data_IF_415413435847
#
_entry.id   IF_415413435847
#
_cell.length_a   1.000
_cell.length_b   1.000
_cell.length_c   1.000
_cell.angle_alpha   90.00
_cell.angle_beta   90.00
_cell.angle_gamma   90.00
#
_symmetry.space_group_name_H-M   'P 1'
#
loop_
_entity.id
_entity.type
_entity.pdbx_description
1 polymer ?
#
# COMPACT_ATOMS: atom_id res chain seq x y z
N UNK A 1 -8.38 0.94 -32.94
CA UNK A 1 -7.63 1.29 -32.31
C UNK A 1 -7.46 2.58 -33.09
N UNK A 2 -8.39 3.43 -32.72
CA UNK A 2 -8.06 5.30 -33.43
C UNK A 2 -8.85 6.19 -32.29
N UNK A 3 -8.00 6.71 -31.19
CA UNK A 3 -8.19 7.39 -30.55
C UNK A 3 -6.91 8.30 -30.44
N UNK A 4 -6.05 9.55 -30.17
CA UNK A 4 -4.95 9.30 -29.54
C UNK A 4 -4.47 9.15 -28.41
N UNK A 5 -3.14 7.86 -28.10
CA UNK A 5 -3.40 8.09 -27.06
C UNK A 5 -3.66 9.58 -25.79
N UNK A 6 -4.07 9.18 -24.86
CA UNK A 6 -3.87 10.35 -23.61
C UNK A 6 -2.46 10.17 -23.69
N UNK A 7 -1.79 12.03 -23.33
CA UNK A 7 -0.22 12.11 -22.57
C UNK A 7 -0.49 11.67 -20.94
N UNK A 8 0.66 11.29 -20.32
CA UNK A 8 0.86 11.01 -19.30
C UNK A 8 -0.13 11.89 -18.25
N UNK A 9 0.56 13.03 -18.40
CA UNK A 9 0.36 14.15 -17.96
C UNK A 9 -1.16 14.51 -17.80
N UNK A 10 -2.12 14.19 -18.72
CA UNK A 10 -3.56 14.59 -19.04
C UNK A 10 -3.64 13.20 -18.30
N UNK A 11 -3.24 12.23 -18.67
CA UNK A 11 -3.91 10.82 -18.20
C UNK A 11 -4.15 11.10 -16.39
N UNK A 12 -2.90 11.40 -15.70
CA UNK A 12 -2.74 11.77 -14.56
C UNK A 12 -3.08 13.09 -13.63
N UNK A 13 -3.68 14.22 -14.52
CA UNK A 13 -4.67 15.18 -14.38
C UNK A 13 -6.23 14.99 -14.25
N UNK A 14 -6.59 14.23 -15.08
CA UNK A 14 -8.08 13.88 -14.79
C UNK A 14 -7.86 12.62 -13.92
N UNK A 15 -7.20 12.00 -13.39
CA UNK A 15 -6.92 10.97 -12.46
C UNK A 15 -6.99 11.71 -11.28
N UNK A 16 -6.18 12.99 -11.27
CA UNK A 16 -6.47 14.02 -9.98
C UNK A 16 -7.54 14.47 -10.06
N UNK A 17 -8.34 14.42 -10.63
CA UNK A 17 -9.33 15.93 -10.15
C UNK A 17 -10.35 14.44 -10.08
N UNK A 18 -10.42 13.98 -10.64
CA UNK A 18 -11.29 12.29 -10.52
C UNK A 18 -11.80 12.35 -9.13
N UNK A 19 -10.63 11.27 -8.59
CA UNK A 19 -10.69 11.02 -7.10
C UNK A 19 -10.71 12.25 -6.18
N UNK A 20 -10.07 13.18 -6.35
CA UNK A 20 -10.18 14.79 -6.03
C UNK A 20 -11.67 15.07 -5.33
N UNK A 21 -12.98 14.95 -6.29
CA UNK A 21 -14.18 15.31 -6.59
C UNK A 21 -14.69 14.59 -5.52
N UNK A 22 -14.32 13.02 -5.96
CA UNK A 22 -15.18 12.16 -5.11
C UNK A 22 -14.86 11.61 -3.71
N UNK A 23 -13.77 12.01 -3.79
CA UNK A 23 -13.18 11.16 -2.12
C UNK A 23 -12.77 11.60 -1.05
N UNK A 24 -13.26 12.92 -1.37
CA UNK A 24 -13.36 14.19 -0.08
C UNK A 24 -14.20 14.63 -0.33
N UNK A 25 -15.51 13.96 -0.92
CA UNK A 25 -17.06 14.30 -0.35
C UNK A 25 -17.51 13.44 0.71
N UNK A 26 -17.91 14.64 1.78
CA UNK A 26 -18.10 14.44 3.57
C UNK A 26 -19.36 13.19 3.46
N UNK A 27 -19.27 12.18 4.45
CA UNK A 27 -20.34 11.77 4.78
C UNK A 27 -21.26 12.58 5.45
N UNK A 28 -20.95 13.33 6.09
CA UNK A 28 -22.02 14.10 6.75
C UNK A 28 -22.71 14.75 6.47
N UNK A 29 -23.17 15.30 4.52
CA UNK A 29 -23.93 16.04 4.06
C UNK A 29 -25.45 15.66 4.88
N UNK A 30 -25.39 15.20 5.50
CA UNK A 30 -26.74 14.37 6.03
C UNK A 30 -27.06 15.31 7.06
N UNK A 31 -25.95 15.43 7.80
CA UNK A 31 -26.48 16.17 9.38
C UNK A 31 -26.88 17.32 9.60
N UNK A 32 -26.13 18.59 8.41
CA UNK A 32 -26.39 19.36 7.96
C UNK A 32 -27.03 19.47 6.67
N UNK A 33 -28.22 19.21 6.38
CA UNK A 33 -28.92 19.63 5.47
C UNK A 33 -28.61 21.12 5.31
N UNK A 34 -28.26 21.26 3.95
CA UNK A 34 -28.46 23.20 4.17
C UNK A 34 -29.88 23.56 3.93
N UNK A 35 -30.25 24.41 4.44
CA UNK A 35 -31.24 25.24 4.42
C UNK A 35 -31.29 25.62 3.18
N UNK A 36 -31.08 24.88 1.76
CA UNK A 36 -30.97 25.79 0.47
C UNK A 36 -31.92 25.47 0.00
N UNK A 37 -32.48 26.56 -0.76
CA UNK A 37 -34.17 26.53 -0.92
C UNK A 37 -33.44 25.44 -2.62
N UNK A 38 -34.28 24.55 -2.85
CA UNK A 38 -34.05 23.71 -4.19
C UNK A 38 -33.63 22.33 -3.88
N UNK A 39 -33.30 21.80 -2.68
CA UNK A 39 -32.73 20.26 -3.07
C UNK A 39 -33.77 19.49 -2.69
N UNK A 40 -34.02 18.19 -3.50
CA UNK A 40 -35.17 17.36 -3.79
C UNK A 40 -35.54 16.80 -2.14
N UNK A 41 -36.42 17.13 -1.49
CA UNK A 41 -36.54 16.44 -0.13
C UNK A 41 -36.81 14.89 -0.28
N UNK A 42 -36.69 14.15 -1.05
CA UNK A 42 -36.57 12.40 -1.64
C UNK A 42 -35.40 12.14 -2.27
N UNK A 43 -34.62 13.14 -2.41
CA UNK A 43 -32.89 12.53 -2.81
C UNK A 43 -32.55 11.99 -1.99
N UNK A 44 -31.88 10.60 -2.11
CA UNK A 44 -31.39 9.36 -1.61
C UNK A 44 -30.15 9.84 -1.68
N UNK A 45 -29.23 10.86 -0.54
CA UNK A 45 -27.57 11.23 -0.69
C UNK A 45 -26.72 9.97 -0.97
N UNK A 46 -27.39 8.71 -0.04
CA UNK A 46 -26.53 7.69 -0.10
C UNK A 46 -26.21 7.15 -1.77
N UNK A 47 -27.70 6.87 -1.83
CA UNK A 47 -27.51 6.18 -3.32
C UNK A 47 -26.80 7.40 -4.44
N UNK A 48 -26.83 8.29 -4.31
CA UNK A 48 -26.19 9.43 -5.13
C UNK A 48 -24.44 9.04 -5.02
N UNK A 49 -23.90 8.93 -3.35
CA UNK A 49 -22.56 8.68 -3.61
C UNK A 49 -22.38 7.56 -3.38
N UNK A 50 -23.05 6.24 -3.48
CA UNK A 50 -22.74 5.04 -3.94
C UNK A 50 -22.46 5.28 -5.78
N UNK A 51 -23.37 6.06 -6.33
CA UNK A 51 -23.51 5.71 -8.15
C UNK A 51 -22.43 6.85 -8.33
N UNK A 52 -21.56 7.15 -7.74
CA UNK A 52 -20.49 8.32 -8.05
C UNK A 52 -19.46 7.73 -7.60
N UNK A 53 -19.41 7.09 -6.61
CA UNK A 53 -18.07 6.28 -5.86
C UNK A 53 -18.27 4.75 -7.48
N UNK A 54 -18.95 4.17 -7.96
CA UNK A 54 -19.36 3.77 -8.61
C UNK A 54 -18.69 3.62 -10.08
N UNK A 55 -19.22 4.72 -10.71
CA UNK A 55 -18.91 5.67 -11.60
C UNK A 55 -17.33 5.89 -11.58
N UNK A 56 -16.92 6.45 -10.56
CA UNK A 56 -15.23 6.79 -10.25
C UNK A 56 -14.36 5.26 -10.89
N UNK A 57 -15.04 4.03 -9.41
CA UNK A 57 -14.05 2.62 -9.87
C UNK A 57 -14.19 2.53 -11.01
N UNK A 58 -15.62 2.29 -11.98
CA UNK A 58 -15.56 2.05 -13.65
C UNK A 58 -14.47 2.88 -14.47
N UNK A 59 -14.52 3.95 -14.21
CA UNK A 59 -13.58 5.18 -15.14
C UNK A 59 -12.23 4.49 -15.02
N UNK A 60 -11.91 4.08 -13.49
CA UNK A 60 -10.31 3.75 -13.23
C UNK A 60 -9.84 2.48 -13.94
N UNK A 61 -10.91 1.32 -13.43
CA UNK A 61 -10.84 0.18 -14.48
C UNK A 61 -10.69 0.12 -15.81
N UNK A 62 -11.49 1.41 -16.46
CA UNK A 62 -11.33 1.30 -17.65
C UNK A 62 -10.19 1.86 -18.62
N UNK A 63 -9.65 2.92 -17.37
CA UNK A 63 -8.41 3.20 -17.54
C UNK A 63 -6.85 2.63 -17.52
N UNK A 64 -6.96 1.61 -16.46
CA UNK A 64 -5.72 0.34 -16.44
C UNK A 64 -6.25 -0.41 -17.33
N UNK A 65 -7.33 -1.22 -17.83
CA UNK A 65 -7.54 -2.16 -19.02
C UNK A 65 -7.35 -1.24 -20.47
N UNK A 66 -7.46 -0.16 -20.58
CA UNK A 66 -7.43 0.53 -22.21
C UNK A 66 -5.90 0.07 -22.19
N UNK A 67 -4.38 0.11 -21.32
CA UNK A 67 -3.43 0.40 -21.06
C UNK A 67 -2.81 -0.99 -20.15
N UNK A 68 -3.36 -1.99 -20.45
CA UNK A 68 -3.70 -3.15 -19.01
C UNK A 68 -1.61 -3.58 -19.17
N UNK A 69 -0.90 -2.93 -18.80
CA UNK A 69 0.20 -2.86 -18.29
C UNK A 69 0.51 -2.84 -16.84
N UNK A 70 1.84 -3.45 -16.21
CA UNK A 70 1.82 -3.16 -14.77
C UNK A 70 2.12 -1.73 -14.51
N UNK A 71 3.09 -1.27 -15.43
CA UNK A 71 3.64 0.20 -15.14
C UNK A 71 2.22 1.08 -14.89
N UNK A 72 1.35 1.07 -16.27
CA UNK A 72 0.00 1.79 -15.90
C UNK A 72 -0.52 1.63 -14.85
N UNK A 73 -0.74 0.19 -14.02
CA UNK A 73 -1.47 -0.08 -12.84
C UNK A 73 -0.51 0.59 -11.73
N UNK A 74 0.59 0.88 -11.96
CA UNK A 74 1.76 1.30 -10.61
C UNK A 74 1.03 2.62 -10.63
N UNK A 75 1.37 3.17 -11.94
CA UNK A 75 1.46 4.93 -11.50
C UNK A 75 -0.08 5.39 -11.20
N UNK A 76 -1.21 4.61 -11.66
CA UNK A 76 -2.77 4.77 -11.22
C UNK A 76 -2.57 5.16 -9.49
N UNK A 77 -1.92 3.61 -9.24
CA UNK A 77 -1.72 3.29 -7.57
C UNK A 77 -0.82 4.54 -6.95
N UNK A 78 0.07 4.88 -7.79
CA UNK A 78 0.89 6.13 -7.02
C UNK A 78 0.14 7.29 -7.30
N UNK A 79 -0.74 7.32 -8.15
CA UNK A 79 -2.14 8.85 -8.02
C UNK A 79 -2.73 8.57 -6.97
N UNK A 80 -3.23 7.44 -6.62
CA UNK A 80 -4.17 7.07 -5.48
C UNK A 80 -3.19 7.84 -4.23
N UNK A 81 -2.35 7.20 -4.13
CA UNK A 81 -1.43 7.11 -3.01
C UNK A 81 -1.62 8.45 -2.22
N UNK A 82 -1.89 9.10 -2.21
CA UNK A 82 -2.22 10.61 -1.50
C UNK A 82 -3.51 10.28 -0.82
N UNK A 83 -4.41 9.54 -1.25
CA UNK A 83 -5.59 9.13 -0.53
C UNK A 83 -5.21 8.14 0.44
N UNK A 84 -5.07 6.86 0.07
CA UNK A 84 -4.43 6.08 0.99
C UNK A 84 -3.75 6.40 2.44
N UNK A 85 -3.22 7.96 2.22
CA UNK A 85 -2.55 8.05 3.30
C UNK A 85 -3.01 9.39 4.37
N UNK A 86 -4.53 9.20 4.13
CA UNK A 86 -5.06 11.06 4.28
C UNK A 86 -5.30 10.58 5.60
N UNK A 87 -5.35 11.57 6.44
CA UNK A 87 -6.01 12.08 8.27
C UNK A 87 -7.07 11.47 8.07
N UNK A 88 -8.37 11.73 6.94
CA UNK A 88 -9.33 11.40 6.37
C UNK A 88 -9.32 9.56 6.43
N UNK A 89 -10.36 8.98 7.55
CA UNK A 89 -10.86 7.86 7.12
C UNK A 89 -11.70 7.50 5.91
N UNK A 90 -12.59 8.30 5.60
CA UNK A 90 -13.51 8.08 4.69
C UNK A 90 -13.09 7.97 3.27
N UNK A 91 -12.12 8.76 3.39
CA UNK A 91 -10.82 8.99 2.41
C UNK A 91 -9.61 7.98 1.90
N UNK A 92 -9.39 7.76 3.11
CA UNK A 92 -8.73 6.07 3.12
C UNK A 92 -9.36 5.15 2.73
N UNK A 93 -10.44 4.58 3.09
CA UNK A 93 -11.55 3.91 2.92
C UNK A 93 -11.76 3.69 1.29
N UNK A 94 -12.39 4.99 0.99
CA UNK A 94 -13.10 5.23 -0.87
C UNK A 94 -11.75 4.73 -1.33
N UNK A 95 -10.40 5.23 -1.16
CA UNK A 95 -9.14 4.80 -1.75
C UNK A 95 -9.01 3.72 -1.86
N UNK A 96 -8.84 2.82 -0.71
CA UNK A 96 -8.58 1.20 -0.63
C UNK A 96 -9.93 0.27 -1.38
N UNK A 97 -10.70 0.88 -1.66
CA UNK A 97 -12.27 0.30 -1.97
C UNK A 97 -11.43 0.48 -3.34
N UNK A 98 -11.34 1.38 -4.33
CA UNK A 98 -10.76 1.38 -6.04
C UNK A 98 -9.43 0.17 -6.09
N UNK A 99 -8.65 0.79 -5.10
CA UNK A 99 -7.49 0.02 -5.19
C UNK A 99 -8.31 -1.38 -5.35
N UNK A 100 -8.60 -2.01 -4.96
CA UNK A 100 -9.34 -3.18 -4.28
C UNK A 100 -9.93 -3.20 -6.03
N UNK A 101 -10.60 -2.62 -6.49
CA UNK A 101 -11.61 -3.13 -7.61
C UNK A 101 -10.24 -3.08 -8.72
N UNK A 102 -9.85 -1.99 -8.65
CA UNK A 102 -8.75 -1.82 -9.86
C UNK A 102 -7.81 -3.16 -10.08
N UNK A 103 -7.25 -3.93 -9.10
CA UNK A 103 -6.50 -4.72 -8.96
C UNK A 103 -7.34 -6.11 -9.20
N UNK A 104 -8.60 -6.32 -8.86
CA UNK A 104 -9.59 -7.57 -9.31
C UNK A 104 -9.86 -7.47 -10.47
N UNK A 105 -9.90 -6.29 -11.36
CA UNK A 105 -10.72 -6.03 -12.71
C UNK A 105 -8.75 -6.45 -13.18
N UNK A 106 -7.83 -5.84 -13.13
CA UNK A 106 -7.12 -6.11 -13.87
C UNK A 106 -6.01 -7.69 -13.67
N UNK A 107 -6.90 -8.74 -12.50
CA UNK A 107 -6.31 -9.66 -12.24
C UNK A 107 -7.15 -10.58 -13.10
N UNK A 108 -8.45 -10.52 -13.00
CA UNK A 108 -9.61 -11.21 -13.92
C UNK A 108 -9.24 -10.83 -16.05
N UNK A 109 -8.41 -9.84 -16.17
CA UNK A 109 -8.17 -9.29 -17.58
C UNK A 109 -7.20 -10.19 -17.85
N UNK A 110 -5.81 -10.73 -17.07
CA UNK A 110 -4.66 -11.21 -17.10
C UNK A 110 -4.58 -12.42 -16.99
N UNK A 111 -5.68 -13.94 -16.64
CA UNK A 111 -5.56 -14.95 -17.04
C UNK A 111 -5.50 -14.92 -18.34
N UNK A 112 -5.43 -15.01 -18.98
CA UNK A 112 -4.44 -14.87 -20.64
C UNK A 112 -2.90 -15.03 -20.83
N UNK A 113 -2.31 -13.63 -19.92
CA UNK A 113 -0.84 -13.18 -20.14
C UNK A 113 -0.07 -13.89 -19.49
N UNK A 114 0.36 -15.26 -20.36
CA UNK A 114 1.38 -16.31 -19.58
C UNK A 114 2.56 -15.80 -19.45
N UNK A 115 2.96 -15.44 -20.19
CA UNK A 115 4.91 -14.85 -20.63
C UNK A 115 5.26 -13.39 -19.51
N UNK A 116 4.08 -12.47 -19.22
CA UNK A 116 4.64 -11.34 -18.58
C UNK A 116 5.25 -11.24 -17.25
N UNK A 117 6.60 -10.94 -17.23
CA UNK A 117 6.78 -10.75 -14.92
C UNK A 117 5.94 -9.36 -14.90
N UNK A 118 5.40 -9.67 -13.59
CA UNK A 118 4.69 -8.65 -12.71
C UNK A 118 5.08 -7.88 -11.77
N UNK A 119 6.47 -7.02 -12.72
CA UNK A 119 7.46 -6.22 -11.19
C UNK A 119 7.04 -5.01 -10.91
N UNK A 120 5.75 -4.98 -9.72
CA UNK A 120 5.74 -3.62 -9.58
C UNK A 120 4.80 -4.49 -8.14
N UNK A 121 5.04 -5.57 -7.86
CA UNK A 121 4.46 -6.69 -6.77
C UNK A 121 5.30 -5.53 -5.58
N UNK A 122 6.26 -5.35 -5.50
CA UNK A 122 7.26 -4.86 -4.36
C UNK A 122 6.19 -3.60 -3.93
N UNK A 123 6.21 -2.21 -4.94
CA UNK A 123 5.93 -1.22 -4.96
C UNK A 123 4.55 -1.38 -4.22
N UNK A 124 3.62 -1.88 -5.26
CA UNK A 124 1.97 -2.08 -4.15
C UNK A 124 2.17 -2.62 -3.39
N UNK A 125 2.69 -3.96 -2.87
CA UNK A 125 3.15 -4.10 -1.08
C UNK A 125 3.24 -2.80 -0.26
N UNK A 126 4.07 -2.72 -0.84
CA UNK A 126 4.57 -1.15 0.36
C UNK A 126 3.71 -0.33 0.75
N UNK A 127 3.01 -0.34 -0.62
CA UNK A 127 2.08 1.04 -0.18
C UNK A 127 0.66 0.13 0.77
N UNK A 128 0.22 -0.86 0.60
CA UNK A 128 -0.77 -1.40 1.08
C UNK A 128 -0.34 -2.34 2.55
N UNK A 129 0.72 -2.41 2.95
CA UNK A 129 1.36 -3.07 4.42
C UNK A 129 0.92 -1.55 5.54
N UNK A 130 1.47 -0.33 5.51
CA UNK A 130 0.87 0.68 6.69
C UNK A 130 -0.53 0.09 6.98
N UNK A 131 -1.36 0.42 5.49
CA UNK A 131 -2.66 0.34 5.90
C UNK A 131 -3.41 -0.77 6.30
N UNK A 132 -2.72 -2.54 6.78
CA UNK A 132 -2.54 -3.65 7.42
C UNK A 132 -3.00 -3.31 8.52
N UNK A 133 -2.43 -2.41 9.30
CA UNK A 133 -2.91 -1.72 10.75
C UNK A 133 -3.15 0.05 10.80
N UNK A 134 -4.02 0.06 9.78
CA UNK A 134 -5.08 1.37 9.53
C UNK A 134 -5.69 0.96 11.13
N UNK A 135 -5.92 2.11 11.81
CA UNK A 135 -7.23 2.68 12.83
C UNK A 135 -8.43 2.15 12.50
N UNK A 136 -8.90 2.09 11.24
CA UNK A 136 -10.05 1.43 10.89
C UNK A 136 -9.93 0.27 10.27
N UNK A 137 -10.60 -0.93 11.15
CA UNK A 137 -10.96 -2.01 10.39
C UNK A 137 -11.48 -2.60 9.04
N UNK A 138 -12.07 -1.46 8.67
CA UNK A 138 -12.30 -1.53 7.14
C UNK A 138 -11.61 -1.64 6.37
N UNK A 139 -10.34 -0.63 6.58
CA UNK A 139 -9.33 -0.39 6.20
C UNK A 139 -8.18 -1.38 5.98
N UNK A 140 -7.87 -2.10 7.19
CA UNK A 140 -7.18 -2.91 7.59
C UNK A 140 -7.44 -4.32 6.46
N UNK A 141 -8.74 -4.44 6.47
CA UNK A 141 -9.75 -5.80 5.64
C UNK A 141 -9.36 -5.79 4.12
N UNK A 142 -9.89 -4.74 3.74
CA UNK A 142 -9.57 -3.84 2.36
C UNK A 142 -7.60 -3.81 2.03
N UNK A 143 -7.05 -3.61 2.90
CA UNK A 143 -5.54 -3.86 2.49
C UNK A 143 -5.06 -5.43 2.57
N UNK A 144 -5.70 -6.00 3.11
CA UNK A 144 -5.57 -7.84 3.19
C UNK A 144 -5.71 -8.13 2.28
N UNK A 145 -6.93 -7.75 1.51
CA UNK A 145 -8.29 -8.26 0.61
C UNK A 145 -6.99 -7.80 -0.73
N UNK A 146 -6.67 -6.50 -0.63
CA UNK A 146 -6.05 -6.15 -2.44
C UNK A 146 -4.33 -6.56 -2.17
N UNK A 147 -3.90 -7.02 -0.74
CA UNK A 147 -2.67 -8.05 -0.98
C UNK A 147 -2.83 -9.37 -1.86
N UNK A 148 -3.93 -9.84 -1.51
CA UNK A 148 -4.30 -11.15 -1.68
C UNK A 148 -4.43 -11.30 -3.29
N UNK A 149 -4.96 -10.20 -3.84
CA UNK A 149 -5.32 -9.72 -5.64
C UNK A 149 -4.00 -9.65 -6.28
N UNK A 150 -2.86 -9.21 -4.82
CA UNK A 150 -1.78 -8.57 -5.98
C UNK A 150 -0.48 -9.86 -6.05
N UNK A 151 -0.54 -10.56 -5.03
CA UNK A 151 0.40 -11.65 -4.67
C UNK A 151 -0.64 -12.90 -5.71
N UNK A 152 -1.68 -13.06 -5.95
CA UNK A 152 -2.37 -13.60 -7.08
C UNK A 152 -1.70 -13.20 -8.52
N UNK A 153 -1.80 -12.14 -8.85
CA UNK A 153 -1.55 -11.39 -10.02
C UNK A 153 -0.47 -12.08 -10.45
N UNK A 154 0.89 -11.72 -9.08
CA UNK A 154 2.05 -11.42 -9.67
C UNK A 154 2.46 -13.49 -9.47
N UNK A 155 1.65 -14.07 -8.92
CA UNK A 155 1.95 -15.58 -8.67
C UNK A 155 1.13 -16.16 -10.34
N UNK A 156 0.55 -15.49 -11.31
CA UNK A 156 -0.16 -16.22 -12.17
C UNK A 156 -1.47 -17.04 -11.47
N UNK A 157 -2.04 -17.07 -10.52
CA UNK A 157 -2.82 -18.14 -9.99
C UNK A 157 -4.16 -17.39 -9.35
N UNK A 158 -5.22 -18.09 -9.58
CA UNK A 158 -6.67 -17.37 -8.81
C UNK A 158 -6.38 -17.22 -7.22
N UNK A 159 -7.00 -16.27 -6.56
CA UNK A 159 -6.63 -15.95 -5.48
C UNK A 159 -6.72 -17.32 -4.53
N UNK A 160 -8.18 -17.85 -4.53
CA UNK A 160 -8.48 -19.30 -4.14
C UNK A 160 -7.47 -20.19 -4.16
N UNK A 161 -6.37 -20.00 -5.00
CA UNK A 161 -5.45 -21.22 -5.41
C UNK A 161 -4.03 -20.54 -4.49
N UNK A 162 -4.10 -19.67 -4.46
CA UNK A 162 -2.86 -18.66 -3.52
C UNK A 162 -3.04 -19.00 -1.79
N UNK A 163 -4.19 -19.51 -1.62
CA UNK A 163 -4.38 -19.90 -0.03
C UNK A 163 -4.49 -21.26 0.00
N UNK A 164 -4.57 -21.95 -0.70
CA UNK A 164 -4.19 -23.76 -0.89
C UNK A 164 -2.87 -23.83 -0.54
N UNK A 165 -1.89 -23.41 -0.87
CA UNK A 165 -0.40 -23.47 -0.85
C UNK A 165 -0.06 -22.81 0.17
N UNK A 166 -0.73 -22.23 1.24
CA UNK A 166 0.01 -21.60 2.94
C UNK A 166 -0.38 -22.17 3.69
N UNK A 167 1.21 -22.33 4.32
CA UNK A 167 0.58 -22.77 5.86
C UNK A 167 -0.78 -22.11 6.84
N UNK A 168 -1.44 -22.81 7.10
CA UNK A 168 -2.91 -21.97 7.86
C UNK A 168 -2.40 -20.60 8.86
N UNK A 169 -1.51 -21.19 9.67
CA UNK A 169 -1.15 -19.27 10.27
C UNK A 169 -0.58 -18.58 9.67
N UNK A 170 -0.55 -18.50 8.96
CA UNK A 170 0.38 -17.46 7.38
C UNK A 170 -0.78 -16.91 6.36
N UNK A 171 -1.90 -17.89 6.20
CA UNK A 171 -2.74 -17.53 5.32
C UNK A 171 -3.17 -15.87 5.83
N UNK A 172 -3.57 -15.47 4.55
CA UNK A 172 -3.86 -14.05 4.45
C UNK A 172 -4.99 -13.90 5.26
N UNK A 173 -6.23 -14.93 5.17
CA UNK A 173 -7.73 -14.93 5.08
C UNK A 173 -7.08 -15.33 6.82
N UNK A 174 -6.59 -16.31 7.31
CA UNK A 174 -6.40 -15.61 8.76
C UNK A 174 -5.81 -14.77 9.59
N UNK A 175 -4.41 -14.35 8.94
CA UNK A 175 -4.22 -13.22 9.82
C UNK A 175 -5.32 -12.03 9.36
N UNK A 176 -6.10 -11.81 8.49
CA UNK A 176 -7.25 -10.76 8.17
C UNK A 176 -7.94 -10.75 9.52
N UNK A 177 -8.53 -12.15 9.81
CA UNK A 177 -9.77 -12.56 11.00
C UNK A 177 -9.26 -11.79 12.08
N UNK A 178 -7.53 -12.30 12.72
CA UNK A 178 -7.11 -11.64 13.63
C UNK A 178 -6.73 -10.06 13.81
N UNK A 179 -6.78 -9.30 12.75
CA UNK A 179 -6.70 -7.82 13.09
C UNK A 179 -7.71 -6.57 13.01
N UNK A 180 -8.45 -7.67 13.57
CA UNK A 180 -10.25 -6.82 14.28
C UNK A 180 -9.41 -6.02 15.83
N UNK A 181 -8.86 -6.31 16.48
CA UNK A 181 -7.90 -6.16 17.60
C UNK A 181 -7.42 -4.89 17.51
N UNK A 182 -7.33 -3.42 18.33
CA UNK A 182 -6.29 -2.77 18.39
C UNK A 182 -5.32 -2.96 19.57
N UNK A 183 -5.19 -3.89 20.23
CA UNK A 183 -4.25 -3.98 21.04
C UNK A 183 -3.44 -4.71 20.36
N UNK A 184 -1.87 -3.09 20.99
CA UNK A 184 -0.92 -3.55 20.39
C UNK A 184 0.19 -4.69 20.21
N UNK A 185 -0.13 -5.67 21.15
CA UNK A 185 0.49 -6.97 21.27
C UNK A 185 0.17 -7.74 20.37
N UNK A 186 -0.90 -7.84 20.53
CA UNK A 186 -2.17 -8.52 19.34
C UNK A 186 -2.14 -8.02 17.33
N UNK A 187 -1.95 -6.47 17.49
CA UNK A 187 -1.34 -6.20 16.48
C UNK A 187 -0.10 -6.70 16.02
N UNK A 188 0.94 -6.12 16.95
CA UNK A 188 2.66 -6.39 16.41
C UNK A 188 2.80 -8.21 16.39
N UNK A 189 1.98 -8.91 16.74
CA UNK A 189 1.80 -10.64 16.53
C UNK A 189 1.59 -10.67 14.59
N UNK A 190 0.35 -10.39 14.47
CA UNK A 190 -0.15 -10.47 12.96
C UNK A 190 0.63 -9.61 12.31
N UNK A 191 1.21 -8.74 12.31
CA UNK A 191 2.13 -7.55 11.61
C UNK A 191 3.24 -8.48 11.36
N UNK A 192 4.08 -9.35 12.36
CA UNK A 192 4.90 -10.27 12.21
C UNK A 192 4.80 -11.46 11.61
N UNK A 193 3.79 -11.65 11.37
CA UNK A 193 3.54 -13.22 10.60
C UNK A 193 3.37 -12.63 9.10
N UNK A 194 2.40 -11.58 9.13
CA UNK A 194 2.01 -10.88 7.52
C UNK A 194 3.49 -10.13 7.36
N UNK A 195 4.58 -10.21 8.06
CA UNK A 195 6.03 -9.79 7.49
C UNK A 195 6.87 -11.04 6.75
N UNK A 196 6.33 -12.03 7.53
CA UNK A 196 6.72 -13.71 7.52
C UNK A 196 6.27 -13.91 6.05
N UNK A 197 4.98 -13.95 5.83
CA UNK A 197 4.40 -14.30 4.80
C UNK A 197 4.88 -13.32 3.32
N UNK A 198 4.84 -11.99 3.38
CA UNK A 198 5.34 -11.50 1.86
C UNK A 198 6.91 -11.79 2.03
N UNK A 199 7.72 -12.38 2.97
CA UNK A 199 9.15 -12.56 3.02
C UNK A 199 8.73 -14.54 1.40
N UNK A 200 7.96 -14.90 1.83
CA UNK A 200 7.61 -16.23 1.19
C UNK A 200 7.17 -15.86 -0.63
N UNK A 201 6.17 -14.82 -0.35
CA UNK A 201 6.23 -14.58 -1.46
C UNK A 201 6.77 -13.58 -2.64
N UNK A 202 7.30 -12.47 -1.87
CA UNK A 202 8.07 -11.65 -2.91
C UNK A 202 9.07 -11.77 -3.46
N UNK A 203 9.48 -11.47 -4.80
CA UNK A 203 10.39 -12.11 -5.57
C UNK A 203 11.55 -11.16 -5.37
N UNK A 204 12.65 -11.75 -5.38
CA UNK A 204 14.27 -11.23 -4.74
C UNK A 204 14.15 -9.86 -5.35
N UNK A 205 14.17 -9.65 -6.81
CA UNK A 205 13.95 -8.40 -7.85
C UNK A 205 13.16 -7.52 -7.44
N UNK A 206 12.11 -7.68 -6.91
CA UNK A 206 11.33 -6.85 -6.08
C UNK A 206 11.71 -6.63 -4.22
N UNK A 207 12.22 -7.01 -3.63
CA UNK A 207 12.88 -7.09 -2.47
C UNK A 207 13.15 -5.50 -1.93
N UNK A 208 14.48 -4.76 -3.20
CA UNK A 208 14.21 -3.41 -2.50
C UNK A 208 13.42 -3.29 -2.86
N UNK A 209 12.66 -2.36 -3.93
CA UNK A 209 11.57 -1.64 -4.06
C UNK A 209 10.51 -1.72 -3.24
N UNK A 210 9.96 -2.93 -2.54
CA UNK A 210 9.20 -3.00 -1.69
C UNK A 210 9.94 -2.33 -0.01
N UNK A 211 10.84 -2.61 0.04
CA UNK A 211 11.61 -2.03 0.88
C UNK A 211 11.82 -0.33 1.23
N UNK A 212 12.08 0.58 -0.13
CA UNK A 212 12.12 1.44 -0.23
C UNK A 212 10.39 2.23 0.14
N UNK A 213 9.65 1.30 -0.61
CA UNK A 213 8.66 1.75 -0.15
C UNK A 213 7.85 1.67 1.14
N UNK A 214 8.04 0.72 2.02
CA UNK A 214 8.34 0.77 3.46
C UNK A 214 8.57 1.65 4.09
N UNK A 215 9.94 2.31 3.63
CA UNK A 215 10.99 3.24 4.43
C UNK A 215 9.77 4.58 4.08
N UNK A 216 9.37 5.23 2.99
CA UNK A 216 8.13 6.15 3.07
C UNK A 216 7.49 5.99 4.02
N UNK A 217 6.63 4.89 4.34
CA UNK A 217 5.54 4.31 5.46
C UNK A 217 5.91 4.37 6.58
N UNK A 218 7.09 5.03 7.08
CA UNK A 218 7.65 5.39 8.53
C UNK A 218 7.08 6.82 9.19
N UNK A 219 7.10 7.37 7.68
CA UNK A 219 6.59 9.01 7.98
C UNK A 219 4.85 8.96 7.79
N UNK A 220 4.15 7.43 7.61
CA UNK A 220 2.67 7.73 7.63
C UNK A 220 2.29 8.50 8.88
N UNK A 221 0.97 9.22 8.59
CA UNK A 221 0.50 10.42 9.75
C UNK A 221 -0.60 9.63 10.89
N UNK A 222 -0.87 8.45 10.52
CA UNK A 222 -1.33 7.22 11.41
C UNK A 222 -0.03 6.60 12.17
N UNK A 223 0.22 6.62 13.51
CA UNK A 223 1.23 5.97 14.30
C UNK A 223 1.23 4.79 14.09
N UNK A 224 -0.01 4.00 13.88
CA UNK A 224 -0.41 2.26 13.93
C UNK A 224 -0.18 2.14 12.83
N UNK A 225 -0.20 3.00 11.37
CA UNK A 225 0.02 2.28 10.19
C UNK A 225 1.43 2.51 10.38
N UNK A 226 2.26 3.53 10.71
CA UNK A 226 4.02 3.98 10.69
C UNK A 226 4.38 2.97 11.57
N UNK A 227 4.02 2.67 12.32
CA UNK A 227 3.82 1.33 13.73
C UNK A 227 4.39 0.16 12.62
N UNK A 228 3.42 -0.35 11.77
CA UNK A 228 3.19 -1.40 11.20
C UNK A 228 4.06 -1.68 10.58
N UNK A 229 4.26 -0.46 9.10
CA UNK A 229 5.27 -0.53 8.30
C UNK A 229 7.15 -0.69 9.17
N UNK A 230 7.39 -0.33 10.09
CA UNK A 230 8.48 -0.51 10.76
C UNK A 230 8.07 -2.17 11.02
N UNK A 231 7.41 -2.26 11.69
CA UNK A 231 7.37 -4.19 12.18
C UNK A 231 7.79 -4.96 10.67
N UNK A 232 6.96 -4.71 9.94
CA UNK A 232 7.13 -4.98 8.25
C UNK A 232 8.83 -5.31 8.10
N UNK A 233 9.20 -4.12 8.47
CA UNK A 233 10.26 -3.40 7.44
C UNK A 233 11.54 -4.55 7.75
N UNK A 234 11.68 -4.28 9.67
CA UNK A 234 12.43 -5.19 10.37
C UNK A 234 12.14 -6.63 10.06
N UNK A 235 11.15 -7.39 10.31
CA UNK A 235 10.69 -8.65 9.98
C UNK A 235 11.34 -9.23 8.19
N UNK A 236 11.31 -7.77 7.62
CA UNK A 236 11.71 -8.71 6.24
C UNK A 236 13.11 -8.51 6.21
N UNK A 237 13.95 -7.83 6.41
CA UNK A 237 14.95 -7.15 6.35
C UNK A 237 15.89 -8.44 7.48
N UNK A 238 15.57 -9.14 8.83
CA UNK A 238 15.58 -10.21 9.77
C UNK A 238 15.97 -11.65 8.65
N UNK A 239 14.72 -11.68 7.83
CA UNK A 239 15.20 -12.90 7.23
C UNK A 239 15.49 -13.00 5.83
N UNK A 240 15.64 -11.89 5.03
CA UNK A 240 15.74 -11.60 3.83
C UNK A 240 17.19 -10.83 3.89
N UNK A 241 17.99 -10.14 4.80
CA UNK A 241 18.65 -8.81 4.41
C UNK A 241 20.39 -9.53 3.95
N UNK A 242 20.67 -10.93 4.01
CA UNK A 242 21.13 -11.29 3.03
C UNK A 242 21.65 -10.77 1.69
N UNK A 243 20.31 -10.50 1.32
CA UNK A 243 19.92 -10.67 -0.41
C UNK A 243 20.38 -8.85 -0.79
N UNK A 244 21.04 -8.27 0.45
CA UNK A 244 20.57 -6.89 0.13
C UNK A 244 22.03 -6.30 0.13
N UNK A 245 23.28 -6.89 -0.02
CA UNK A 245 24.75 -6.27 -0.69
C UNK A 245 24.68 -5.17 -0.77
N UNK A 246 24.27 -5.10 -1.98
CA UNK A 246 24.36 -4.00 -3.20
C UNK A 246 23.40 -2.90 -3.02
N UNK A 247 22.36 -3.09 -2.21
CA UNK A 247 21.29 -2.11 -2.12
C UNK A 247 21.54 -1.34 -0.23
N UNK A 248 22.36 -1.90 0.07
CA UNK A 248 22.84 -0.85 1.89
C UNK A 248 22.78 0.08 1.63
N UNK A 249 23.19 1.22 0.75
CA UNK A 249 24.09 2.18 0.78
C UNK A 249 22.92 2.75 0.44
N UNK A 250 21.88 2.63 -0.20
CA UNK A 250 20.40 3.11 -0.86
C UNK A 250 19.42 2.43 0.50
N UNK A 251 19.37 1.95 0.92
CA UNK A 251 18.40 1.86 2.10
C UNK A 251 18.62 2.36 3.53
N UNK A 252 20.12 2.64 3.57
CA UNK A 252 20.60 3.73 4.42
C UNK A 252 20.16 5.00 4.35
N UNK A 253 20.67 5.40 3.08
CA UNK A 253 20.26 6.97 2.62
C UNK A 253 18.59 7.10 2.80
N UNK A 254 17.97 6.23 2.49
CA UNK A 254 16.54 6.53 2.61
C UNK A 254 15.85 6.43 4.01
N UNK A 255 16.38 5.62 4.83
CA UNK A 255 15.92 5.64 6.36
C UNK A 255 16.43 6.71 7.18
N UNK A 256 17.92 7.38 6.69
CA UNK A 256 18.25 8.42 7.08
C UNK A 256 17.53 9.90 7.08
N UNK A 257 16.93 9.93 5.80
CA UNK A 257 16.69 11.03 4.64
C UNK A 257 14.70 11.29 5.33
N UNK A 258 14.48 10.11 6.09
CA UNK A 258 13.27 10.56 6.84
C UNK A 258 12.53 10.34 8.12
N UNK A 259 14.66 10.14 8.87
CA UNK A 259 14.21 9.80 10.44
C UNK A 259 13.93 10.67 10.86
N UNK A 260 13.70 11.94 10.72
CA UNK A 260 13.75 13.43 11.42
C UNK A 260 11.85 13.42 10.82
N UNK A 261 11.87 12.88 9.94
CA UNK A 261 10.13 13.45 9.56
C UNK A 261 9.33 12.48 10.20
N UNK A 262 10.22 10.72 11.06
CA UNK A 262 9.01 9.89 11.55
C UNK A 262 8.60 10.55 13.21
N UNK A 263 6.96 11.21 13.30
CA UNK A 263 6.17 11.44 14.26
C UNK A 263 6.70 10.34 15.41
N UNK A 264 6.01 8.81 15.39
CA UNK A 264 6.16 8.06 15.99
C UNK A 264 7.18 7.29 16.98
N UNK A 265 7.60 8.31 18.06
CA UNK A 265 8.61 7.31 19.18
C UNK A 265 8.77 5.82 18.69
N UNK A 266 8.07 4.69 18.46
CA UNK A 266 7.72 3.90 18.44
C UNK A 266 8.16 3.78 17.02
N UNK A 267 8.25 4.06 16.09
CA UNK A 267 8.36 4.01 14.69
C UNK A 267 9.71 3.98 14.53
N UNK A 268 9.92 5.62 15.07
CA UNK A 268 11.51 5.99 14.90
C UNK A 268 12.43 4.65 16.08
N UNK A 269 12.04 4.34 16.32
CA UNK A 269 13.14 3.35 17.48
C UNK A 269 13.18 1.89 16.54
N UNK A 270 12.27 1.80 15.75
CA UNK A 270 12.13 0.67 14.74
C UNK A 270 12.88 1.16 13.09
N UNK A 271 12.90 2.16 12.54
CA UNK A 271 13.95 3.02 11.94
C UNK A 271 15.30 3.19 12.21
N UNK A 272 15.74 2.83 13.41
CA UNK A 272 17.12 2.61 13.63
C UNK A 272 17.44 0.99 14.17
N UNK A 273 16.47 0.14 14.35
CA UNK A 273 16.64 -1.07 14.57
C UNK A 273 16.89 -1.51 13.16
N UNK A 274 16.34 -1.01 11.99
CA UNK A 274 16.78 -1.59 10.22
C UNK A 274 18.28 -1.38 10.54
N UNK A 275 19.18 -0.24 11.18
CA UNK A 275 20.73 -0.49 10.64
C UNK A 275 21.01 -1.41 11.64
N UNK A 276 20.44 -1.58 12.89
CA UNK A 276 20.78 -3.42 13.51
C UNK A 276 20.94 -4.33 12.35
N UNK A 277 19.65 -4.31 11.82
CA UNK A 277 18.68 -5.75 11.78
C UNK A 277 20.20 -5.72 10.35
N UNK A 278 20.46 -4.80 9.57
CA UNK A 278 21.12 -4.66 8.41
C UNK A 278 22.70 -4.47 8.05
N UNK A 279 23.01 -4.54 9.27
CA UNK A 279 24.49 -4.57 9.89
C UNK A 279 24.86 -6.20 10.26
N UNK A 280 23.81 -7.03 11.02
CA UNK A 280 23.85 -8.01 11.29
C UNK A 280 23.71 -9.28 9.71
N UNK A 281 23.66 -8.48 8.68
CA UNK A 281 23.96 -9.41 7.46
C UNK A 281 24.61 -8.65 6.87
N UNK A 282 25.24 -7.58 6.91
CA UNK A 282 26.61 -6.84 6.48
C UNK A 282 26.63 -5.85 6.65
N UNK A 283 27.58 -5.99 7.96
CA UNK A 283 28.39 -5.50 8.92
C UNK A 283 29.12 -4.14 8.26
N UNK A 284 29.92 -4.66 7.48
CA UNK A 284 30.97 -3.74 6.73
C UNK A 284 30.34 -2.60 5.76
N UNK A 285 29.47 -3.42 4.72
CA UNK A 285 28.59 -2.31 4.07
C UNK A 285 28.01 -0.96 4.81
N UNK A 286 27.35 -1.46 6.11
CA UNK A 286 26.74 -0.60 6.83
C UNK A 286 27.83 0.44 7.17
N UNK A 287 28.68 0.13 8.24
CA UNK A 287 29.64 0.77 8.37
C UNK A 287 30.23 1.57 7.44
N UNK A 288 30.53 1.47 6.09
CA UNK A 288 31.28 2.26 4.85
C UNK A 288 29.74 3.43 4.84
N UNK A 289 28.68 3.05 4.40
CA UNK A 289 27.42 3.74 4.11
C UNK A 289 27.60 5.17 5.36
N UNK A 290 27.21 4.50 6.78
CA UNK A 290 26.90 5.46 7.21
C UNK A 290 28.70 6.25 7.63
N UNK A 291 29.68 6.05 7.42
CA UNK A 291 31.18 6.67 8.13
C UNK A 291 30.99 8.24 6.64
N UNK A 292 30.40 7.51 5.48
CA UNK A 292 30.16 8.11 4.28
C UNK A 292 29.65 9.44 4.13
N UNK A 293 28.55 9.35 5.21
CA UNK A 293 27.26 9.88 5.21
C UNK A 293 27.70 11.44 6.01
N UNK A 294 27.27 12.30 5.43
CA UNK A 294 27.07 13.72 6.06
C UNK A 294 26.38 13.48 7.34
N UNK A 295 27.21 14.39 8.56
CA UNK A 295 27.11 14.50 9.75
C UNK A 295 26.01 15.80 9.62
N UNK A 296 25.26 15.70 10.86
CA UNK A 296 24.35 14.71 11.84
C UNK A 296 23.80 14.21 10.90
N UNK A 297 23.72 12.46 11.36
CA UNK A 297 23.26 11.39 10.80
C UNK A 297 22.11 11.17 10.66
N UNK A 298 21.20 12.31 11.23
CA UNK A 298 19.76 12.71 11.58
C UNK A 298 19.51 13.84 11.10
N UNK A 299 19.48 14.47 10.03
CA UNK A 299 18.96 15.83 9.55
C UNK A 299 18.07 15.46 8.76
#
# INVERSE_FOLDING_TARGET
SLEPALKDEDKRNIIQVAVGSVYSLPRDFLHEKPKEEGIDPTLDFDKLLISTVDALNFFLQKLVLKERTFTNLESVLLILHRWMVSKNAVERERCLHSTLHILRAYAEASESDAYIPFNTLGSILGMLVPRCTDPQVTVRHLAFDSIDVAVAVAMRVQVSAVSFNEKPELSLNYLKSQIISDDPSSLFIVTKSLGKYICEKLPLDQLYPFLRCLVNGLCDPHSQSSSGASVVLNTVIKHRGRELRIEIPNIIEAVRDILNSVQCPHTRKGALRCFQNLANHHLTAVLVSLLNSPVPLDV
#
